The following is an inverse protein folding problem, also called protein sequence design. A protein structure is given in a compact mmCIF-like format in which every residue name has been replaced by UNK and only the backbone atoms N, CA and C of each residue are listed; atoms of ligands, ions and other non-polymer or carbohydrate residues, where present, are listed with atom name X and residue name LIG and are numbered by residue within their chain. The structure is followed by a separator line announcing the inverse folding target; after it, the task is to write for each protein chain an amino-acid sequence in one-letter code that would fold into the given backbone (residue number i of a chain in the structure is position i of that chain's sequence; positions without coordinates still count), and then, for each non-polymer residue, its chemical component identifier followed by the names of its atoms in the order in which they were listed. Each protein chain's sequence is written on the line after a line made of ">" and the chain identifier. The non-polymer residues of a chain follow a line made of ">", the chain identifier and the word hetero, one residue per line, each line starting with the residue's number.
data_IF_862717107407
#
_entry.id   IF_862717107407
#
_cell.length_a   1.000
_cell.length_b   1.000
_cell.length_c   1.000
_cell.angle_alpha   90.00
_cell.angle_beta   90.00
_cell.angle_gamma   90.00
#
_symmetry.space_group_name_H-M   'P 1'
#
loop_
_entity.id
_entity.type
_entity.pdbx_description
1 polymer ?
#
# COMPACT_ATOMS: atom_id res chain seq x y z
N UNK A 1 29.22 1.81 4.13
CA UNK A 1 27.96 1.69 4.47
C UNK A 1 26.92 2.10 2.93
N UNK A 2 26.95 1.13 2.32
CA UNK A 2 25.87 1.87 0.93
C UNK A 2 24.87 1.89 1.29
N UNK A 3 24.25 3.33 0.85
CA UNK A 3 23.02 4.43 0.75
C UNK A 3 22.33 3.09 0.26
N UNK A 4 21.44 2.72 1.42
CA UNK A 4 19.97 2.18 0.49
C UNK A 4 19.32 2.97 -0.17
N UNK A 5 19.31 2.69 -1.62
CA UNK A 5 18.26 3.28 -2.69
C UNK A 5 16.85 3.88 -2.22
N UNK A 6 16.11 4.63 -1.93
CA UNK A 6 14.91 4.94 -1.48
C UNK A 6 13.56 5.67 -2.63
N UNK A 7 13.12 4.34 -2.96
CA UNK A 7 12.30 4.81 -4.17
C UNK A 7 10.93 5.10 -3.77
N UNK A 8 10.31 5.75 -4.39
CA UNK A 8 8.70 5.92 -4.34
C UNK A 8 7.87 5.50 -5.69
N UNK A 9 6.98 4.67 -5.18
CA UNK A 9 6.14 4.38 -6.05
C UNK A 9 4.50 4.97 -5.70
N UNK A 10 3.63 4.90 -6.99
CA UNK A 10 2.62 5.73 -6.93
C UNK A 10 1.36 4.10 -7.08
N UNK A 11 0.32 3.94 -6.71
CA UNK A 11 -0.73 3.54 -7.75
C UNK A 11 -1.61 4.28 -8.36
N UNK A 12 -2.95 4.43 -8.53
CA UNK A 12 -3.89 4.81 -9.24
C UNK A 12 -4.49 5.99 -8.81
N UNK A 13 -4.98 5.41 -7.10
CA UNK A 13 -5.93 5.88 -5.79
C UNK A 13 -5.77 7.24 -5.65
N UNK A 14 -4.66 7.93 -5.71
CA UNK A 14 -4.48 9.26 -5.81
C UNK A 14 -2.80 9.63 -6.48
N UNK A 15 -2.61 10.06 -7.77
CA UNK A 15 -1.54 10.03 -7.73
C UNK A 15 -0.76 11.74 -8.01
N UNK A 16 -1.86 12.55 -7.31
CA UNK A 16 -1.86 13.78 -7.21
C UNK A 16 -1.28 13.95 -5.93
N UNK A 17 -1.65 13.70 -4.82
CA UNK A 17 -1.38 13.48 -3.81
C UNK A 17 0.54 12.83 -3.67
N UNK A 18 0.52 11.77 -4.51
CA UNK A 18 2.09 11.26 -4.20
C UNK A 18 3.06 12.03 -5.29
N UNK A 19 2.21 12.84 -6.19
CA UNK A 19 3.30 13.47 -6.87
C UNK A 19 3.78 15.00 -6.25
N UNK A 20 2.81 15.47 -4.88
CA UNK A 20 2.91 16.43 -3.80
C UNK A 20 4.10 16.35 -2.84
N UNK A 21 3.86 14.91 -2.63
CA UNK A 21 4.88 14.17 -1.65
C UNK A 21 6.12 14.05 -2.51
N UNK A 22 6.49 13.26 -3.53
CA UNK A 22 7.41 13.29 -3.86
C UNK A 22 8.40 15.07 -4.15
N UNK A 23 7.68 15.69 -4.58
CA UNK A 23 8.17 16.73 -4.19
C UNK A 23 8.74 17.66 -3.58
N UNK A 24 8.01 17.23 -2.19
CA UNK A 24 8.29 18.08 -0.86
C UNK A 24 9.56 17.28 -0.71
N UNK A 25 10.09 16.13 -1.16
CA UNK A 25 11.08 15.08 -0.72
C UNK A 25 12.14 15.50 -1.34
N UNK A 26 11.70 16.31 -2.67
CA UNK A 26 13.11 16.35 -3.91
C UNK A 26 13.07 14.84 -4.66
N UNK A 27 12.56 14.08 -4.62
CA UNK A 27 12.28 12.86 -5.43
C UNK A 27 11.79 12.55 -6.34
N UNK A 28 11.45 11.90 -7.56
CA UNK A 28 10.71 11.27 -8.42
C UNK A 28 9.80 10.57 -8.20
N UNK A 29 8.90 9.98 -9.00
CA UNK A 29 8.27 8.54 -8.85
C UNK A 29 8.69 8.25 -9.61
N UNK A 30 9.11 6.81 -9.23
CA UNK A 30 9.87 5.49 -9.95
C UNK A 30 8.86 5.33 -10.58
N UNK A 31 9.48 4.57 -12.48
CA UNK A 31 8.22 4.45 -13.08
C UNK A 31 8.24 2.73 -12.66
N UNK A 32 6.87 2.71 -13.18
CA UNK A 32 5.62 1.94 -12.90
C UNK A 32 4.48 1.89 -13.76
N UNK A 33 4.40 0.43 -14.67
CA UNK A 33 2.95 0.79 -15.58
C UNK A 33 2.22 -0.20 -14.37
N UNK A 34 0.98 0.96 -14.14
CA UNK A 34 -0.12 0.03 -13.94
C UNK A 34 -1.59 0.75 -14.11
N UNK A 35 -2.12 -0.18 -15.18
CA UNK A 35 -2.90 -0.46 -15.78
C UNK A 35 -4.18 -1.94 -15.84
N UNK A 36 -4.95 -1.58 -16.70
CA UNK A 36 -5.85 -3.01 -16.66
C UNK A 36 -6.10 -3.36 -17.71
N UNK A 37 -6.49 -4.77 -17.71
CA UNK A 37 -6.90 -5.51 -19.14
C UNK A 37 -8.06 -5.16 -19.82
N UNK A 38 -8.69 -5.39 -20.57
CA UNK A 38 -10.07 -5.37 -20.84
C UNK A 38 -10.81 -5.92 -20.26
N UNK A 39 -10.94 -6.54 -19.61
CA UNK A 39 -11.73 -7.58 -18.29
C UNK A 39 -11.87 -7.18 -17.50
N UNK A 40 -10.88 -5.83 -17.16
CA UNK A 40 -10.90 -5.27 -15.76
C UNK A 40 -9.49 -5.64 -14.62
N UNK A 41 -9.13 -6.45 -14.79
CA UNK A 41 -7.89 -6.84 -13.89
C UNK A 41 -6.79 -6.39 -13.96
N UNK A 42 -6.63 -6.06 -13.13
CA UNK A 42 -5.18 -5.47 -12.47
C UNK A 42 -3.72 -5.84 -13.21
N UNK A 43 -2.88 -4.92 -13.76
CA UNK A 43 -1.74 -5.05 -14.77
C UNK A 43 -0.53 -4.30 -14.19
N UNK A 44 0.14 -4.70 -13.30
CA UNK A 44 1.25 -4.33 -13.02
C UNK A 44 2.45 -4.53 -13.62
N UNK A 45 3.37 -3.34 -13.39
CA UNK A 45 4.99 -3.77 -14.32
C UNK A 45 6.02 -3.03 -13.71
N UNK A 46 6.68 -3.03 -12.81
CA UNK A 46 7.89 -2.23 -12.04
C UNK A 46 8.98 -1.83 -13.51
N UNK A 47 9.29 -0.79 -13.69
CA UNK A 47 10.10 -0.78 -15.18
C UNK A 47 11.31 0.19 -14.52
N UNK A 48 11.74 -0.08 -13.19
CA UNK A 48 12.98 0.30 -13.03
C UNK A 48 13.60 -0.61 -11.93
N UNK A 49 14.36 -0.81 -11.78
CA UNK A 49 15.64 -1.90 -10.92
C UNK A 49 15.80 -1.49 -9.46
N UNK A 50 15.08 -2.12 -8.77
CA UNK A 50 14.44 -1.88 -7.46
C UNK A 50 15.30 -2.32 -6.10
N UNK A 51 16.13 -4.00 -6.74
CA UNK A 51 16.23 -4.84 -5.94
C UNK A 51 17.63 -3.85 -4.80
N UNK A 52 16.99 -4.59 -3.49
CA UNK A 52 17.81 -3.74 -1.96
C UNK A 52 17.93 -2.65 -2.35
N UNK A 53 16.26 -1.84 -2.45
CA UNK A 53 16.12 -0.67 -2.61
C UNK A 53 15.13 -0.58 -1.00
N UNK A 54 14.99 0.48 -0.44
CA UNK A 54 13.51 0.96 0.43
C UNK A 54 12.45 1.63 -0.66
N UNK A 55 11.57 1.08 -0.85
CA UNK A 55 10.51 1.07 -1.52
C UNK A 55 9.06 2.08 -0.56
N UNK A 56 9.03 3.04 -0.72
CA UNK A 56 7.80 3.37 -0.17
C UNK A 56 6.60 3.26 -1.11
N UNK A 57 5.50 2.55 -1.13
CA UNK A 57 4.49 2.33 -2.09
C UNK A 57 3.23 3.59 -1.57
N UNK A 58 3.02 4.79 -2.22
CA UNK A 58 1.52 5.73 -2.52
C UNK A 58 0.76 4.98 -2.75
N UNK A 59 -0.63 4.07 -1.97
CA UNK A 59 -1.47 3.95 -2.77
C UNK A 59 -2.94 3.52 -1.49
N UNK A 60 -3.74 4.97 -1.27
CA UNK A 60 -4.82 4.06 -0.31
C UNK A 60 -5.98 3.50 -0.63
N UNK A 61 -6.92 2.89 -0.43
CA UNK A 61 -7.44 2.10 -0.54
C UNK A 61 -9.07 2.93 -0.39
N UNK A 62 -9.55 4.25 -1.18
CA UNK A 62 -10.40 4.84 -1.56
C UNK A 62 -11.46 4.58 -3.14
N UNK A 63 -12.74 5.03 -3.05
CA UNK A 63 -13.10 4.55 -3.20
C UNK A 63 -12.56 4.77 -5.26
N UNK A 64 -12.52 3.84 -5.62
CA UNK A 64 -13.46 2.35 -6.24
C UNK A 64 -12.70 1.22 -5.11
N UNK A 65 -12.84 1.00 -3.92
CA UNK A 65 -12.21 0.55 -2.63
C UNK A 65 -11.44 -0.86 -2.69
N UNK A 66 -11.88 -2.30 -3.24
CA UNK A 66 -11.78 -2.84 -4.02
C UNK A 66 -10.43 -3.32 -4.93
N UNK A 67 -10.64 -2.23 -5.55
CA UNK A 67 -9.99 -2.40 -6.70
C UNK A 67 -8.43 -1.33 -6.88
N UNK A 68 -8.50 -0.45 -5.83
CA UNK A 68 -7.58 0.44 -5.52
C UNK A 68 -6.53 -0.54 -4.01
N UNK A 69 -7.43 -1.70 -3.27
CA UNK A 69 -6.92 -2.58 -2.65
C UNK A 69 -6.36 -3.45 -3.34
N UNK A 70 -7.18 -4.04 -4.40
CA UNK A 70 -5.88 -5.05 -5.55
C UNK A 70 -4.46 -4.72 -6.26
N UNK A 71 -5.14 -3.62 -6.56
CA UNK A 71 -3.87 -2.79 -7.16
C UNK A 71 -2.68 -2.99 -6.40
N UNK A 72 -2.86 -2.29 -5.07
CA UNK A 72 -1.85 -1.91 -3.94
C UNK A 72 -1.40 -3.94 -3.71
N UNK A 73 -1.94 -4.90 -3.33
CA UNK A 73 -1.40 -6.15 -3.17
C UNK A 73 -0.48 -6.62 -4.41
N UNK A 74 -1.06 -6.22 -5.58
CA UNK A 74 -0.19 -6.64 -6.84
C UNK A 74 0.96 -6.14 -6.91
N UNK A 75 1.17 -4.81 -6.71
CA UNK A 75 2.02 -3.99 -6.68
C UNK A 75 3.16 -4.07 -5.24
N UNK A 76 2.53 -4.64 -4.28
CA UNK A 76 3.63 -4.90 -3.06
C UNK A 76 4.17 -6.41 -3.59
N UNK A 77 3.03 -7.07 -4.03
CA UNK A 77 3.96 -8.60 -4.60
C UNK A 77 4.93 -8.64 -5.72
N UNK A 78 4.60 -7.45 -6.59
CA UNK A 78 5.63 -7.37 -7.94
C UNK A 78 6.65 -6.56 -7.31
N UNK A 79 6.64 -5.87 -6.46
CA UNK A 79 8.10 -5.22 -5.55
C UNK A 79 8.76 -6.35 -5.11
N UNK A 80 8.09 -7.17 -4.14
CA UNK A 80 8.63 -8.36 -3.47
C UNK A 80 9.55 -9.46 -4.29
N UNK A 81 9.10 -9.72 -5.48
CA UNK A 81 9.49 -10.62 -6.25
C UNK A 81 10.85 -9.79 -6.98
N UNK A 82 10.52 -8.31 -7.22
CA UNK A 82 11.81 -7.96 -7.68
C UNK A 82 12.61 -7.47 -6.66
N UNK A 83 12.63 -8.27 -5.61
CA UNK A 83 13.78 -8.44 -4.40
C UNK A 83 14.16 -7.11 -4.01
N UNK A 84 13.20 -5.82 -3.74
CA UNK A 84 13.18 -4.74 -2.96
C UNK A 84 13.47 -5.35 -1.07
N UNK A 85 14.39 -4.34 -0.54
CA UNK A 85 14.64 -5.04 0.33
C UNK A 85 13.90 -4.60 1.59
N UNK A 86 13.08 -3.36 1.32
CA UNK A 86 11.76 -3.30 2.35
C UNK A 86 10.69 -2.78 1.61
N UNK A 87 9.55 -2.76 1.89
CA UNK A 87 8.09 -2.44 1.31
C UNK A 87 7.54 -1.47 2.35
N UNK A 88 7.48 -0.28 2.11
CA UNK A 88 6.52 0.50 3.32
C UNK A 88 5.03 0.95 2.51
N UNK A 89 3.99 0.46 3.09
CA UNK A 89 2.91 0.62 2.14
C UNK A 89 2.14 1.93 3.06
N UNK A 90 2.58 3.06 2.02
CA UNK A 90 1.42 4.72 2.40
C UNK A 90 0.39 4.66 1.91
N UNK A 91 -0.51 4.02 3.11
CA UNK A 91 -2.15 4.40 2.58
C UNK A 91 -2.75 5.42 3.58
N UNK A 92 -2.59 6.71 2.81
CA UNK A 92 -3.44 8.18 3.03
C UNK A 92 -5.07 7.74 3.69
N UNK A 93 -5.10 6.85 3.34
CA UNK A 93 -7.18 6.16 3.66
C UNK A 93 -6.78 4.84 3.62
N UNK A 94 -7.37 4.43 4.81
CA UNK A 94 -7.48 2.74 4.97
C UNK A 94 -8.93 2.56 5.42
N UNK A 95 -9.71 2.45 3.48
CA UNK A 95 -10.56 1.80 3.23
C UNK A 95 -11.00 0.25 4.12
N UNK A 96 -12.29 -0.01 4.45
CA UNK A 96 -12.72 -0.76 5.25
C UNK A 96 -12.65 -0.65 7.12
N UNK A 97 -11.99 0.14 7.20
CA UNK A 97 -11.86 0.39 8.98
C UNK A 97 -13.06 0.89 9.35
N UNK A 98 -14.31 1.01 9.39
CA UNK A 98 -15.48 1.23 9.46
C UNK A 98 -16.00 -0.22 10.39
N UNK A 99 -14.98 -1.77 9.53
CA UNK A 99 -15.91 -2.84 10.42
C UNK A 99 -14.52 -3.59 10.82
N UNK A 100 -14.14 -3.08 11.84
CA UNK A 100 -13.18 -3.25 13.12
C UNK A 100 -13.54 -4.26 13.70
N UNK A 101 -14.82 -4.14 14.19
CA UNK A 101 -15.59 -5.17 15.09
C UNK A 101 -16.43 -6.02 15.00
N UNK A 102 -16.96 -6.99 15.34
CA UNK A 102 -17.96 -7.82 15.44
C UNK A 102 -19.42 -7.20 15.93
N UNK A 103 -20.12 -6.57 15.34
CA UNK A 103 -21.65 -5.47 16.20
C UNK A 103 -22.65 -6.68 15.84
N UNK A 104 -22.47 -7.60 15.76
CA UNK A 104 -23.76 -8.37 15.75
C UNK A 104 -22.99 -10.16 15.07
N UNK A 105 -23.53 -11.24 15.32
CA UNK A 105 -23.40 -12.32 14.43
C UNK A 105 -23.35 -12.51 12.52
N UNK A 106 -22.50 -13.75 13.11
CA UNK A 106 -22.03 -13.48 11.47
C UNK A 106 -21.13 -12.39 10.65
N UNK A 107 -21.07 -11.55 10.96
CA UNK A 107 -20.32 -10.42 10.53
C UNK A 107 -19.05 -10.68 10.46
N UNK A 108 -17.77 -10.38 9.16
CA UNK A 108 -16.60 -10.42 9.40
C UNK A 108 -15.88 -9.05 10.18
N UNK A 109 -14.73 -9.30 10.30
CA UNK A 109 -13.95 -7.71 10.50
C UNK A 109 -12.78 -7.36 9.67
N UNK A 110 -13.49 -7.06 8.24
CA UNK A 110 -12.65 -6.57 7.25
C UNK A 110 -11.49 -5.72 7.45
N UNK A 111 -11.75 -5.06 8.23
CA UNK A 111 -10.33 -4.29 8.31
C UNK A 111 -9.25 -5.23 8.86
N UNK A 112 -9.49 -6.25 9.96
CA UNK A 112 -8.43 -7.16 9.95
C UNK A 112 -7.67 -8.24 8.85
N UNK A 113 -9.42 -8.61 7.92
CA UNK A 113 -8.79 -9.12 6.81
C UNK A 113 -7.79 -8.45 5.86
N UNK A 114 -8.20 -7.13 6.07
CA UNK A 114 -7.29 -6.26 4.74
C UNK A 114 -6.12 -6.54 5.12
N UNK A 115 -6.22 -5.94 7.00
CA UNK A 115 -4.49 -6.10 7.61
C UNK A 115 -3.44 -7.03 7.08
N UNK A 116 -4.58 -8.56 7.44
CA UNK A 116 -3.77 -9.94 6.81
C UNK A 116 -3.46 -9.55 5.40
N UNK A 117 -4.21 -9.33 4.74
CA UNK A 117 -3.72 -9.56 2.97
C UNK A 117 -2.72 -8.51 2.99
N UNK A 118 -2.83 -7.27 3.34
CA UNK A 118 -1.54 -6.72 2.92
C UNK A 118 -0.21 -6.98 3.69
N UNK A 119 -0.33 -7.57 5.07
CA UNK A 119 0.89 -8.03 5.64
C UNK A 119 1.30 -9.37 4.78
N UNK A 120 0.11 -10.24 4.19
CA UNK A 120 0.59 -11.22 3.44
C UNK A 120 1.24 -11.01 1.93
N UNK A 121 0.87 -9.95 1.44
CA UNK A 121 1.36 -9.49 0.23
C UNK A 121 2.99 -9.43 0.10
N UNK A 122 3.32 -8.84 1.52
CA UNK A 122 4.66 -8.51 1.87
C UNK A 122 4.54 -7.19 2.16
N UNK A 123 4.14 -6.40 2.67
CA UNK A 123 4.58 -5.02 3.05
C UNK A 123 5.42 -5.35 4.29
N UNK A 124 6.10 -4.56 4.34
CA UNK A 124 6.98 -4.95 5.91
C UNK A 124 6.96 -3.68 7.05
N UNK A 125 6.09 -2.84 6.36
CA UNK A 125 5.22 -1.69 7.76
C UNK A 125 4.33 -0.83 6.65
N UNK A 126 3.49 -0.31 7.98
CA UNK A 126 2.48 0.46 7.08
C UNK A 126 2.46 1.72 7.78
N UNK A 127 2.13 2.62 7.24
CA UNK A 127 1.78 4.37 6.94
C UNK A 127 0.47 4.44 6.57
N UNK A 128 -0.38 4.74 8.04
CA UNK A 128 -1.76 5.47 7.68
C UNK A 128 -2.39 6.97 7.99
N UNK A 129 -2.95 7.20 8.08
CA UNK A 129 -4.02 8.83 8.72
C UNK A 129 -5.16 8.66 9.34
N UNK A 130 -5.14 8.97 10.34
CA UNK A 130 -6.55 8.97 10.99
C UNK A 130 -7.44 7.56 10.75
N UNK A 131 -6.81 6.10 11.00
CA UNK A 131 -7.50 5.43 11.64
C UNK A 131 -9.17 4.95 11.89
N UNK A 132 -9.89 5.00 11.34
CA UNK A 132 -11.37 4.96 12.15
C UNK A 132 -11.28 5.03 13.62
N UNK A 133 -10.64 3.39 14.27
CA UNK A 133 -10.48 3.35 15.08
C UNK A 133 -8.91 2.75 15.93
N UNK A 134 -8.03 3.37 16.43
CA UNK A 134 -7.23 3.30 16.74
C UNK A 134 -6.41 1.71 17.23
N UNK A 135 -7.17 0.95 17.66
CA UNK A 135 -6.84 -0.47 18.02
C UNK A 135 -6.95 -0.99 16.20
N UNK A 136 -6.89 -0.47 15.39
CA UNK A 136 -6.37 -0.72 14.21
C UNK A 136 -5.25 -1.17 14.03
N UNK A 137 -4.16 -0.73 14.39
CA UNK A 137 -2.86 -0.42 14.95
C UNK A 137 -2.51 -2.16 15.34
N UNK A 138 -3.12 -2.75 15.80
CA UNK A 138 -2.90 -4.23 16.61
C UNK A 138 -3.60 -4.99 15.61
N UNK A 139 -4.08 -4.34 14.20
CA UNK A 139 -4.58 -5.86 13.47
C UNK A 139 -3.16 -6.33 12.16
N UNK A 140 -2.27 -5.62 12.30
CA UNK A 140 -1.20 -5.69 11.56
C UNK A 140 -0.12 -6.23 12.62
N UNK A 141 0.66 -7.96 11.93
CA UNK A 141 2.17 -8.22 12.81
C UNK A 141 3.24 -7.36 12.16
N UNK A 142 3.00 -6.28 12.05
CA UNK A 142 4.13 -5.80 11.01
C UNK A 142 4.38 -4.06 11.77
N UNK A 143 5.29 -3.45 11.99
CA UNK A 143 4.89 -1.67 12.49
C UNK A 143 4.36 -1.12 11.24
N UNK A 144 3.32 -0.38 12.55
CA UNK A 144 2.33 0.94 12.28
C UNK A 144 2.74 2.00 12.28
N UNK A 145 2.83 3.00 11.40
CA UNK A 145 3.02 4.31 12.04
C UNK A 145 1.33 5.13 11.55
N UNK A 146 0.84 5.30 12.65
CA UNK A 146 -0.08 6.23 12.58
C UNK A 146 0.02 7.65 12.55
N UNK A 147 -0.44 8.62 11.69
CA UNK A 147 -0.12 10.01 12.00
C UNK A 147 -1.74 10.86 11.95
#
# INVERSE_FOLDING_TARGET
>A
MFKKKLMLFSGNANPELAKKIARYLDLRISKSKVARYPEGEVAVEIQEHVRGADVFLIQGTSPPTNENLMELLIMIDALKRASAARITAVLPYYGYGRQDRKNRPGVPITAKLVANLITASGADRLLTLDLHAAQIQGFFDIPVDHL
#
